data_IF_901923027347
#
_entry.id   IF_901923027347
#
_cell.length_a   1.000
_cell.length_b   1.000
_cell.length_c   1.000
_cell.angle_alpha   90.00
_cell.angle_beta   90.00
_cell.angle_gamma   90.00
#
_symmetry.space_group_name_H-M   'P 1'
#
loop_
_entity.id
_entity.type
_entity.pdbx_description
1 polymer ?
#
# COMPACT_ATOMS: atom_id res chain seq x y z
N UNK A 1 5.53 10.69 22.79
CA UNK A 1 6.28 9.89 21.46
C UNK A 1 5.06 9.05 20.83
N UNK A 2 5.02 9.07 19.29
CA UNK A 2 4.20 8.53 18.57
C UNK A 2 5.03 6.71 17.81
N UNK A 3 4.24 5.82 17.90
CA UNK A 3 5.15 4.74 16.75
C UNK A 3 4.41 4.96 15.59
N UNK A 4 5.21 5.20 14.14
CA UNK A 4 4.32 5.69 13.07
C UNK A 4 5.19 4.53 11.82
N UNK A 5 4.31 4.11 11.30
CA UNK A 5 4.76 3.03 10.49
C UNK A 5 4.60 4.42 8.43
N UNK A 6 5.67 4.42 8.19
CA UNK A 6 6.31 5.32 7.29
C UNK A 6 5.77 6.19 7.01
N UNK A 7 4.28 6.41 6.17
CA UNK A 7 3.62 7.84 5.57
C UNK A 7 3.50 8.76 6.71
N UNK A 8 3.07 8.25 7.75
CA UNK A 8 2.70 9.33 8.64
C UNK A 8 4.11 10.55 9.34
N UNK A 9 4.78 9.63 9.21
CA UNK A 9 6.23 9.91 9.90
C UNK A 9 6.49 11.36 8.90
N UNK A 10 6.50 11.62 7.79
CA UNK A 10 6.74 12.43 6.64
C UNK A 10 5.18 13.95 6.78
N UNK A 11 4.28 13.68 7.04
CA UNK A 11 3.17 14.62 7.36
C UNK A 11 3.37 14.97 8.93
N UNK A 12 3.94 14.54 9.68
CA UNK A 12 3.83 14.64 11.37
C UNK A 12 5.12 15.73 11.08
N UNK A 13 6.65 15.05 10.48
CA UNK A 13 7.72 15.93 10.57
C UNK A 13 7.49 17.80 9.35
N UNK A 14 6.26 17.82 8.47
CA UNK A 14 5.80 18.89 8.09
C UNK A 14 4.82 19.73 9.14
N UNK A 15 3.97 19.15 9.93
CA UNK A 15 3.15 19.86 11.02
C UNK A 15 3.55 20.28 11.90
N UNK A 16 4.90 19.60 12.55
CA UNK A 16 5.59 19.70 13.93
C UNK A 16 6.90 19.58 13.68
N UNK A 17 7.89 20.36 13.58
CA UNK A 17 9.20 20.33 13.44
C UNK A 17 9.88 19.58 14.80
N UNK A 18 9.11 19.13 15.86
CA UNK A 18 9.51 18.67 17.29
C UNK A 18 9.07 17.74 17.33
N UNK A 19 8.49 16.57 16.25
CA UNK A 19 8.19 15.40 16.10
C UNK A 19 9.58 14.82 15.78
N UNK A 20 10.03 14.26 16.13
CA UNK A 20 11.07 12.90 16.21
C UNK A 20 10.43 11.55 15.34
N UNK A 21 10.83 11.37 14.32
CA UNK A 21 11.05 10.04 13.40
C UNK A 21 11.65 9.07 13.61
N UNK A 22 11.33 7.72 14.09
CA UNK A 22 12.46 7.24 14.07
C UNK A 22 11.75 5.55 13.31
N UNK A 23 12.43 5.13 12.29
CA UNK A 23 12.07 4.25 11.42
C UNK A 23 12.69 2.92 11.73
N UNK A 24 11.40 1.49 11.86
CA UNK A 24 11.85 0.71 12.08
C UNK A 24 11.44 -0.31 10.86
N UNK A 25 12.45 -0.77 10.08
CA UNK A 25 12.36 -1.86 9.04
C UNK A 25 12.38 -3.08 9.39
N UNK A 26 11.25 -3.53 9.96
CA UNK A 26 11.31 -4.90 10.85
C UNK A 26 9.69 -5.31 10.11
N UNK A 27 9.37 -6.83 10.29
CA UNK A 27 8.06 -7.05 10.40
C UNK A 27 7.71 -7.42 11.53
N UNK A 28 6.38 -6.72 11.94
CA UNK A 28 5.77 -7.26 13.24
C UNK A 28 5.43 -8.41 13.85
N UNK A 29 5.62 -9.49 14.93
CA UNK A 29 5.39 -10.37 14.87
C UNK A 29 4.81 -10.48 16.50
N UNK A 30 4.07 -11.71 16.72
CA UNK A 30 4.49 -12.08 18.38
C UNK A 30 5.07 -11.99 19.24
N UNK A 31 6.26 -12.01 18.90
CA UNK A 31 7.65 -12.35 19.63
C UNK A 31 8.23 -10.66 19.68
N UNK A 32 8.37 -10.05 18.89
CA UNK A 32 8.49 -8.50 18.78
C UNK A 32 7.91 -7.48 19.03
N UNK A 33 6.48 -7.63 18.91
CA UNK A 33 5.75 -6.45 18.90
C UNK A 33 5.64 -6.08 20.14
N UNK A 34 5.19 -6.89 21.10
CA UNK A 34 4.97 -6.82 22.54
C UNK A 34 6.55 -6.25 23.10
N UNK A 35 7.72 -6.67 22.54
CA UNK A 35 9.06 -6.26 23.22
C UNK A 35 9.14 -4.59 22.72
N UNK A 36 8.59 -4.25 21.46
CA UNK A 36 8.43 -3.02 20.58
C UNK A 36 7.73 -1.95 21.29
N UNK A 37 6.67 -2.31 21.62
CA UNK A 37 5.47 -1.65 22.51
C UNK A 37 5.54 -1.23 24.10
N UNK A 38 6.39 -2.76 25.14
CA UNK A 38 7.04 -2.02 26.24
C UNK A 38 8.07 -1.67 26.11
N UNK A 39 9.06 -1.30 24.98
CA UNK A 39 10.39 -1.03 24.98
C UNK A 39 11.35 -1.84 25.89
N UNK A 40 11.36 -3.60 25.96
CA UNK A 40 12.03 -4.33 26.95
C UNK A 40 12.83 -4.58 25.71
N UNK A 41 13.92 -4.14 25.28
CA UNK A 41 15.05 -4.55 24.05
C UNK A 41 15.94 -4.46 25.02
N UNK A 42 16.33 -5.50 25.48
CA UNK A 42 17.03 -6.44 26.23
C UNK A 42 18.31 -6.25 25.69
N UNK A 43 19.22 -5.53 26.04
CA UNK A 43 20.93 -5.31 25.86
C UNK A 43 21.55 -5.90 24.77
N UNK A 44 21.71 -5.58 24.05
CA UNK A 44 23.03 -6.00 23.08
C UNK A 44 23.15 -4.80 21.71
N UNK A 45 22.38 -3.18 21.46
CA UNK A 45 23.19 -2.62 20.89
C UNK A 45 23.19 -1.47 21.77
N UNK A 46 24.76 -0.73 21.59
CA UNK A 46 25.02 -0.36 22.64
C UNK A 46 24.36 1.46 22.18
N UNK A 47 24.51 2.24 23.44
CA UNK A 47 24.56 3.63 23.74
C UNK A 47 23.86 4.38 22.38
N UNK A 48 22.74 4.93 22.90
CA UNK A 48 22.05 6.04 23.00
C UNK A 48 20.55 6.11 22.95
N UNK A 49 19.68 4.89 23.13
CA UNK A 49 18.30 4.81 22.83
C UNK A 49 17.82 5.13 24.62
N UNK A 50 17.94 5.98 24.67
CA UNK A 50 17.11 7.00 25.53
C UNK A 50 15.53 6.31 26.29
N UNK A 51 15.47 5.81 27.04
CA UNK A 51 13.83 5.19 27.56
C UNK A 51 12.74 6.04 27.27
N UNK A 52 12.26 5.75 25.75
CA UNK A 52 10.74 6.42 25.20
C UNK A 52 9.77 5.37 25.39
N UNK A 53 9.31 5.37 26.73
CA UNK A 53 8.16 5.03 26.56
C UNK A 53 6.83 5.79 25.81
N UNK A 54 6.39 4.95 25.13
CA UNK A 54 5.25 5.35 24.26
C UNK A 54 4.04 5.91 25.11
N UNK A 55 3.41 7.18 25.27
CA UNK A 55 2.34 7.29 26.20
C UNK A 55 1.03 6.62 25.00
N UNK A 56 1.12 6.48 24.19
CA UNK A 56 -0.01 6.36 22.51
C UNK A 56 0.43 5.49 21.99
N UNK A 57 -0.12 4.33 20.78
CA UNK A 57 0.17 3.97 20.11
C UNK A 57 -1.07 3.92 18.88
N UNK A 58 -0.43 4.29 17.53
CA UNK A 58 -1.68 4.87 16.63
C UNK A 58 -1.04 3.70 15.43
N UNK A 59 -2.11 3.14 15.14
CA UNK A 59 -2.08 2.17 14.42
C UNK A 59 -3.02 2.68 12.71
N UNK A 60 -2.02 2.64 12.01
CA UNK A 60 -2.85 3.46 10.38
C UNK A 60 -2.11 1.96 9.77
N UNK A 61 -2.18 0.57 9.84
CA UNK A 61 -2.07 -0.33 9.01
C UNK A 61 -3.29 -0.92 7.97
N UNK A 62 -2.71 -0.87 6.88
CA UNK A 62 -3.91 -1.39 6.32
C UNK A 62 -4.18 -3.35 5.75
N UNK A 63 -3.37 -3.90 6.67
CA UNK A 63 -3.69 -5.11 6.70
C UNK A 63 -4.12 -5.51 8.09
N UNK A 64 -5.46 -6.61 7.95
CA UNK A 64 -5.89 -7.17 9.47
C UNK A 64 -4.65 -8.04 10.28
N UNK A 65 -4.03 -8.89 9.84
CA UNK A 65 -3.20 -9.29 11.22
C UNK A 65 -2.52 -8.26 11.65
N UNK A 66 -1.44 -7.29 11.09
CA UNK A 66 -1.17 -6.18 12.07
C UNK A 66 -2.19 -5.44 13.33
N UNK A 67 -3.25 -5.11 12.62
CA UNK A 67 -4.46 -4.07 13.47
C UNK A 67 -4.39 -5.48 14.44
N UNK A 68 -4.69 -6.53 14.53
CA UNK A 68 -4.92 -7.22 15.43
C UNK A 68 -3.92 -7.83 16.69
N UNK A 69 -2.99 -7.77 15.89
CA UNK A 69 -1.71 -7.97 16.94
C UNK A 69 -0.85 -6.83 17.50
N UNK A 70 -1.22 -5.31 16.79
CA UNK A 70 -1.23 -4.48 17.46
C UNK A 70 -2.28 -4.06 18.80
N UNK A 71 -3.32 -4.39 18.51
CA UNK A 71 -4.09 -4.56 19.57
C UNK A 71 -4.32 -5.12 20.69
N UNK A 72 -3.81 -6.20 20.39
CA UNK A 72 -3.73 -7.45 21.70
C UNK A 72 -2.05 -6.94 22.74
N UNK A 73 -1.09 -6.87 21.93
CA UNK A 73 0.01 -5.71 22.13
C UNK A 73 0.26 -4.75 23.22
N UNK A 74 -1.46 -3.69 22.89
CA UNK A 74 -1.26 -2.40 23.53
C UNK A 74 -2.56 -2.88 24.67
N UNK A 75 -3.54 -3.72 24.68
CA UNK A 75 -3.98 -4.52 25.52
C UNK A 75 -3.25 -5.14 26.48
N UNK A 76 -2.60 -5.74 26.69
CA UNK A 76 -1.66 -6.70 27.43
C UNK A 76 -0.30 -5.43 28.25
N UNK A 77 -0.03 -4.34 27.07
CA UNK A 77 0.97 -3.36 27.84
C UNK A 77 0.33 -2.24 28.51
N UNK A 78 -1.38 -2.12 28.36
CA UNK A 78 -2.05 -1.33 29.45
C UNK A 78 -1.57 0.06 28.48
N UNK A 79 -1.58 0.08 27.28
CA UNK A 79 -1.19 1.25 26.13
C UNK A 79 -2.76 1.77 25.43
N UNK A 80 -2.85 2.89 25.63
CA UNK A 80 -3.76 3.26 24.67
C UNK A 80 -3.40 3.07 22.97
N UNK A 81 -4.78 2.24 22.79
CA UNK A 81 -4.51 2.83 20.88
C UNK A 81 -5.35 3.60 20.12
N UNK A 82 -4.77 4.20 19.32
CA UNK A 82 -5.78 4.59 18.61
C UNK A 82 -6.00 4.36 17.19
N UNK A 83 -6.90 3.86 16.57
CA UNK A 83 -7.09 3.08 15.07
C UNK A 83 -7.60 4.12 14.48
N UNK A 84 -7.20 4.19 13.01
CA UNK A 84 -8.08 4.70 11.80
C UNK A 84 -7.71 3.77 10.88
N UNK A 85 -8.88 3.83 10.10
CA UNK A 85 -9.04 2.75 8.38
C UNK A 85 -9.67 3.21 7.16
N UNK A 86 -9.38 3.23 6.78
CA UNK A 86 -10.11 3.85 5.05
C UNK A 86 -10.60 2.64 3.93
N UNK A 87 -11.28 2.75 3.48
CA UNK A 87 -11.46 1.79 2.37
C UNK A 87 -12.83 2.89 1.48
N UNK A 88 -12.01 3.27 0.13
CA UNK A 88 -12.89 3.53 -0.86
C UNK A 88 -13.34 5.32 -0.02
N UNK A 89 -14.61 5.41 0.14
CA UNK A 89 -15.15 6.43 1.02
C UNK A 89 -15.71 6.92 1.93
N UNK A 90 -15.26 5.72 2.84
CA UNK A 90 -15.81 4.91 3.92
C UNK A 90 -14.79 5.38 5.01
N UNK A 91 -14.73 5.76 6.09
CA UNK A 91 -13.30 5.82 7.06
C UNK A 91 -13.85 5.35 8.67
N UNK A 92 -13.55 4.89 9.23
CA UNK A 92 -13.95 4.45 10.57
C UNK A 92 -12.09 5.34 11.26
N UNK A 93 -12.86 5.52 12.64
CA UNK A 93 -11.58 5.87 13.91
C UNK A 93 -12.23 5.95 15.37
N UNK A 94 -11.47 4.91 16.51
CA UNK A 94 -11.56 4.52 17.06
C UNK A 94 -10.26 4.55 18.20
N UNK A 95 -10.60 5.20 19.78
CA UNK A 95 -9.71 4.87 20.80
C UNK A 95 -9.98 3.71 21.38
N UNK A 96 -9.17 2.37 21.75
CA UNK A 96 -9.04 1.38 22.16
C UNK A 96 -7.88 1.56 23.27
N UNK A 97 -8.92 0.41 24.49
CA UNK A 97 -7.95 0.18 25.36
C UNK A 97 -7.69 2.16 26.88
N UNK A 98 -8.21 2.66 26.29
CA UNK A 98 -7.83 4.33 27.19
C UNK A 98 -9.22 3.41 28.26
N UNK A 99 -8.14 3.85 29.20
CA UNK A 99 -8.83 3.80 30.82
C UNK A 99 -9.26 2.54 30.85
N UNK A 100 -9.24 0.98 30.55
CA UNK A 100 -9.75 0.13 30.48
C UNK A 100 -10.99 -0.32 29.46
N UNK A 101 -10.88 0.98 28.24
CA UNK A 101 -12.36 0.30 27.42
C UNK A 101 -11.98 -0.77 26.30
N UNK A 102 -13.01 -0.76 25.32
CA UNK A 102 -12.86 -1.79 24.82
C UNK A 102 -11.63 -1.80 23.67
N UNK A 103 -11.23 -3.12 23.23
CA UNK A 103 -10.54 -3.51 21.94
C UNK A 103 -11.13 -3.81 21.30
N UNK A 104 -9.85 -3.52 19.77
CA UNK A 104 -10.27 -3.45 18.67
C UNK A 104 -11.11 -5.42 18.13
N UNK A 105 -10.49 -6.03 19.12
CA UNK A 105 -11.06 -7.89 19.53
C UNK A 105 -12.68 -8.03 19.96
N UNK A 106 -12.82 -6.39 20.80
CA UNK A 106 -14.02 -6.78 21.63
C UNK A 106 -15.38 -6.02 20.27
N UNK A 107 -15.27 -5.61 19.43
CA UNK A 107 -15.86 -5.51 18.36
C UNK A 107 -15.85 -6.07 17.32
N UNK A 108 -14.49 -6.55 17.04
CA UNK A 108 -14.18 -8.06 15.75
C UNK A 108 -13.98 -9.08 16.66
N UNK A 109 -14.42 -9.56 17.14
CA UNK A 109 -13.86 -11.32 18.03
C UNK A 109 -13.41 -11.84 17.58
N UNK A 110 -13.93 -12.33 15.88
CA UNK A 110 -13.06 -13.24 15.28
C UNK A 110 -12.71 -12.55 13.41
N UNK A 111 -11.67 -12.70 13.41
CA UNK A 111 -11.37 -12.03 11.76
C UNK A 111 -12.16 -12.25 10.94
N UNK A 112 -12.38 -11.32 9.81
CA UNK A 112 -13.09 -11.98 8.27
C UNK A 112 -12.16 -12.68 7.81
N UNK A 113 -13.24 -13.62 6.68
CA UNK A 113 -12.38 -14.78 5.86
C UNK A 113 -11.30 -13.70 5.09
N UNK A 114 -10.44 -14.43 4.39
CA UNK A 114 -9.39 -13.89 4.38
C UNK A 114 -9.49 -13.02 2.63
N UNK A 115 -10.05 -14.13 2.02
CA UNK A 115 -11.04 -13.77 0.79
C UNK A 115 -11.88 -12.47 0.59
N UNK A 116 -12.09 -12.24 2.00
CA UNK A 116 -13.62 -11.21 1.95
C UNK A 116 -12.46 -9.70 2.20
N UNK A 117 -11.63 -9.32 2.50
CA UNK A 117 -10.65 -8.91 2.99
C UNK A 117 -10.49 -7.97 2.17
N UNK A 118 -10.97 -6.89 1.49
CA UNK A 118 -10.78 -5.97 0.80
C UNK A 118 -9.43 -5.05 1.01
N UNK A 119 -7.95 -4.45 0.90
CA UNK A 119 -7.22 -3.86 1.45
C UNK A 119 -7.12 -2.61 0.56
N UNK A 120 -6.99 -1.24 1.12
CA UNK A 120 -6.64 0.12 0.31
C UNK A 120 -6.29 0.05 -0.45
N UNK A 121 -5.25 -1.02 -0.65
CA UNK A 121 -4.67 -1.07 -2.23
C UNK A 121 -4.92 -2.09 -3.53
N UNK A 122 -6.39 -2.83 -3.13
CA UNK A 122 -6.85 -3.47 -4.10
C UNK A 122 -8.33 -2.81 -4.25
N UNK A 123 -8.80 -2.19 -3.08
CA UNK A 123 -10.04 -1.18 -2.69
C UNK A 123 -10.06 0.07 -3.60
N UNK A 124 -8.90 0.66 -3.46
CA UNK A 124 -8.62 2.42 -3.68
C UNK A 124 -9.05 3.08 -2.91
N UNK A 125 -8.57 4.56 -2.53
CA UNK A 125 -9.27 5.23 -1.35
C UNK A 125 -8.83 6.68 -1.64
N UNK A 126 -10.37 7.50 -1.51
CA UNK A 126 -10.34 8.40 -2.24
C UNK A 126 -9.64 9.71 -1.39
N UNK A 127 -8.27 10.01 -2.73
CA UNK A 127 -7.83 10.98 -1.88
C UNK A 127 -6.61 10.95 -0.83
N UNK A 128 -5.49 11.37 -1.26
CA UNK A 128 -3.95 11.17 -0.26
C UNK A 128 -4.13 12.31 0.87
N UNK A 129 -5.29 13.27 0.72
CA UNK A 129 -5.69 14.46 1.53
C UNK A 129 -6.42 14.25 2.32
N UNK A 130 -6.33 15.05 3.83
CA UNK A 130 -7.37 14.68 4.10
C UNK A 130 -8.45 13.71 4.74
N UNK A 131 -8.62 12.92 4.15
CA UNK A 131 -9.40 11.66 4.40
C UNK A 131 -9.14 10.64 4.61
N UNK A 132 -7.68 10.42 4.70
CA UNK A 132 -6.59 9.66 5.21
C UNK A 132 -6.67 8.87 6.60
N UNK A 133 -6.68 7.83 6.91
CA UNK A 133 -6.67 7.60 7.94
C UNK A 133 -5.82 8.03 9.06
N UNK A 134 -4.66 8.34 8.79
CA UNK A 134 -3.36 8.94 8.67
C UNK A 134 -3.95 10.84 9.53
N UNK A 135 -4.66 11.31 8.80
CA UNK A 135 -5.44 12.64 9.03
C UNK A 135 -6.34 13.30 9.77
N UNK A 136 -7.00 11.68 10.03
CA UNK A 136 -7.87 11.98 11.29
C UNK A 136 -6.90 11.42 12.61
N UNK A 137 -6.13 11.00 12.51
CA UNK A 137 -5.47 10.23 14.19
C UNK A 137 -4.42 11.35 14.19
N UNK A 138 -4.41 12.69 13.38
CA UNK A 138 -3.58 13.70 13.88
C UNK A 138 -3.75 14.57 14.78
N UNK A 139 -5.23 15.58 14.85
CA UNK A 139 -6.16 15.88 16.00
C UNK A 139 -6.14 15.50 17.46
N UNK A 140 -6.35 13.98 17.38
CA UNK A 140 -6.50 13.21 18.25
C UNK A 140 -5.26 12.79 19.15
N UNK A 141 -3.94 12.40 18.51
CA UNK A 141 -3.12 12.73 18.85
C UNK A 141 -2.24 14.12 20.01
N UNK A 142 -2.55 15.21 18.75
CA UNK A 142 -1.91 16.61 19.64
C UNK A 142 -2.56 16.93 20.33
N UNK A 143 -4.29 17.02 20.30
CA UNK A 143 -5.00 17.59 21.59
C UNK A 143 -4.96 16.90 22.84
N UNK A 144 -4.80 15.27 22.75
CA UNK A 144 -4.54 14.56 23.74
C UNK A 144 -6.15 13.94 23.84
N UNK A 145 -6.14 12.93 24.46
CA UNK A 145 -7.05 12.40 24.51
C UNK A 145 -7.93 12.30 25.88
N UNK A 146 -8.94 13.12 25.73
CA UNK A 146 -10.08 12.92 26.39
C UNK A 146 -10.84 12.01 26.77
N UNK A 147 -11.43 12.19 27.90
CA UNK A 147 -12.37 11.19 28.17
C UNK A 147 -13.89 10.93 27.38
N UNK A 148 -13.99 11.92 26.84
CA UNK A 148 -15.43 11.58 25.43
C UNK A 148 -14.58 10.99 24.12
N UNK A 149 -13.52 10.65 24.02
CA UNK A 149 -13.00 9.52 23.08
C UNK A 149 -13.14 8.22 23.58
N UNK A 150 -13.15 7.99 24.17
CA UNK A 150 -12.98 6.47 24.98
C UNK A 150 -14.73 6.14 24.81
N UNK A 151 -14.08 4.67 24.08
CA UNK A 151 -15.79 3.40 24.10
C UNK A 151 -16.55 3.88 23.24
N UNK A 152 -16.07 4.69 21.90
CA UNK A 152 -16.54 5.32 20.80
C UNK A 152 -15.88 4.86 19.62
N UNK A 153 -16.78 4.22 18.53
CA UNK A 153 -16.39 4.21 17.17
C UNK A 153 -17.07 5.07 16.22
N UNK A 154 -16.06 5.78 15.83
CA UNK A 154 -16.48 6.96 14.68
C UNK A 154 -17.01 6.25 13.24
N UNK A 155 -17.32 6.29 12.91
CA UNK A 155 -17.92 6.05 11.21
C UNK A 155 -17.97 7.08 10.17
N UNK A 156 -17.09 7.05 9.54
CA UNK A 156 -18.00 8.43 8.37
C UNK A 156 -18.01 8.17 7.14
N UNK A 157 -18.78 8.71 6.05
CA UNK A 157 -18.87 8.34 5.19
C UNK A 157 -18.62 9.67 3.90
N UNK A 158 -18.37 9.86 3.09
CA UNK A 158 -17.81 11.15 2.67
C UNK A 158 -18.39 11.03 1.19
N UNK A 159 -19.27 10.12 0.61
CA UNK A 159 -20.57 10.32 -0.46
C UNK A 159 -21.21 10.73 -0.37
N UNK A 160 -21.87 10.21 1.65
CA UNK A 160 -23.14 11.30 1.63
C UNK A 160 -22.62 12.26 3.05
N UNK A 161 -21.51 12.51 3.00
CA UNK A 161 -21.14 13.50 4.43
C UNK A 161 -21.76 12.86 5.43
N UNK A 162 -21.60 11.71 5.93
CA UNK A 162 -22.70 11.23 7.07
C UNK A 162 -21.72 10.90 8.18
N UNK A 163 -22.15 11.31 9.30
CA UNK A 163 -21.10 10.68 10.65
C UNK A 163 -22.08 9.55 11.56
N UNK A 164 -21.56 8.74 12.26
CA UNK A 164 -22.03 7.75 12.85
C UNK A 164 -21.08 7.31 13.98
N UNK A 165 -21.59 7.68 15.56
CA UNK A 165 -21.22 7.34 16.52
C UNK A 165 -21.30 5.80 17.31
N UNK A 166 -20.91 4.77 17.66
CA UNK A 166 -21.24 3.34 18.29
C UNK A 166 -20.18 3.62 19.28
N UNK A 167 -21.48 2.92 20.77
CA UNK A 167 -20.59 2.85 21.85
C UNK A 167 -20.55 1.32 21.83
N UNK A 168 -19.05 1.10 22.66
CA UNK A 168 -18.51 -0.38 22.39
C UNK A 168 -18.29 -0.69 24.01
N UNK A 169 -17.85 -2.14 24.26
CA UNK A 169 -17.59 -2.46 25.40
C UNK A 169 -16.68 -3.90 25.42
N UNK A 170 -15.52 -3.61 26.49
CA UNK A 170 -14.51 -4.93 26.71
C UNK A 170 -15.02 -6.14 26.80
N UNK A 171 -14.12 -7.33 26.70
CA UNK A 171 -14.12 -8.52 26.80
C UNK A 171 -12.90 -9.54 26.66
N UNK A 172 -11.51 -8.65 26.42
CA UNK A 172 -10.38 -9.48 25.79
C UNK A 172 -9.37 -9.92 26.79
N UNK A 173 -8.22 -10.92 27.08
CA UNK A 173 -7.49 -11.18 28.54
C UNK A 173 -5.96 -11.84 27.65
N UNK A 174 -5.69 -12.80 26.76
CA UNK A 174 -4.76 -13.17 25.71
C UNK A 174 -4.08 -12.94 24.44
N UNK A 175 -2.99 -12.71 23.81
CA UNK A 175 -2.78 -13.06 22.64
C UNK A 175 -3.15 -14.39 22.37
N UNK A 176 -3.18 -14.41 20.60
CA UNK A 176 -3.17 -15.54 19.98
C UNK A 176 -2.28 -15.75 18.62
N UNK A 177 -1.93 -16.53 18.05
CA UNK A 177 -1.24 -16.56 17.09
C UNK A 177 -2.27 -15.77 15.64
N UNK A 178 -2.18 -14.96 15.14
CA UNK A 178 -2.80 -14.04 14.19
C UNK A 178 -2.69 -14.70 12.89
N UNK A 179 -1.52 -14.96 12.21
CA UNK A 179 -1.68 -15.35 11.02
C UNK A 179 -2.31 -16.75 10.67
N UNK A 180 -2.04 -17.91 12.28
CA UNK A 180 -3.54 -19.00 12.24
C UNK A 180 -4.66 -18.34 12.43
N UNK A 181 -5.08 -17.64 13.50
CA UNK A 181 -6.13 -16.92 13.49
C UNK A 181 -7.37 -16.28 12.49
N UNK A 182 -6.09 -15.56 11.95
CA UNK A 182 -6.89 -14.70 10.64
C UNK A 182 -6.85 -15.94 9.17
N UNK A 183 -6.04 -16.68 9.39
CA UNK A 183 -5.94 -17.45 7.74
C UNK A 183 -4.98 -16.74 6.93
N UNK A 184 -4.21 -15.88 7.38
CA UNK A 184 -3.46 -15.11 6.46
C UNK A 184 -2.36 -14.56 7.31
N UNK A 185 -1.67 -14.21 6.16
CA UNK A 185 0.08 -13.52 6.75
C UNK A 185 -0.01 -12.42 6.73
N UNK A 186 0.80 -11.93 7.85
CA UNK A 186 1.05 -10.36 8.18
C UNK A 186 1.86 -9.73 7.32
N UNK A 187 1.47 -9.62 6.12
CA UNK A 187 1.81 -8.84 4.95
C UNK A 187 0.98 -8.45 4.35
N UNK A 188 1.29 -7.39 3.65
CA UNK A 188 0.11 -6.04 2.78
C UNK A 188 -0.20 -6.97 1.40
N UNK A 189 -1.18 -7.45 1.69
CA UNK A 189 -1.74 -8.31 0.59
C UNK A 189 -1.57 -8.32 -0.43
N UNK A 190 -0.19 -8.50 -1.51
CA UNK A 190 -0.48 -8.57 -3.20
C UNK A 190 -0.78 -9.69 -3.45
N UNK A 191 -2.29 -10.20 -4.14
CA UNK A 191 -3.10 -11.00 -4.42
C UNK A 191 -2.03 -11.39 -5.65
N UNK A 192 -0.84 -12.01 -6.35
CA UNK A 192 -0.90 -12.29 -7.18
C UNK A 192 -1.40 -12.45 -8.65
N UNK A 193 -1.75 -11.55 -9.29
CA UNK A 193 -2.92 -12.02 -10.50
C UNK A 193 -2.18 -13.00 -11.33
N UNK A 194 -3.11 -13.85 -12.45
CA UNK A 194 -2.39 -14.54 -13.50
C UNK A 194 -3.74 -14.57 -14.13
N UNK A 195 -3.74 -13.49 -14.99
CA UNK A 195 -4.56 -13.15 -16.42
C UNK A 195 -4.17 -12.98 -17.41
N UNK A 196 -2.66 -13.81 -17.73
CA UNK A 196 -2.56 -13.59 -18.77
C UNK A 196 -1.62 -14.83 -19.15
N UNK A 197 -1.86 -15.45 -20.40
CA UNK A 197 -0.97 -17.06 -20.85
C UNK A 197 0.03 -16.54 -20.62
N UNK A 198 1.34 -17.26 -20.81
CA UNK A 198 3.11 -17.58 -20.76
C UNK A 198 3.24 -16.70 -21.72
N UNK A 199 2.97 -17.15 -23.23
CA UNK A 199 3.48 -16.05 -24.22
C UNK A 199 3.22 -14.26 -24.11
N UNK A 200 2.47 -14.13 -23.59
CA UNK A 200 2.03 -12.41 -23.04
C UNK A 200 2.77 -12.31 -21.93
N UNK A 201 3.57 -12.72 -21.23
CA UNK A 201 4.45 -12.59 -20.37
C UNK A 201 5.99 -12.60 -20.37
N UNK A 202 6.95 -11.72 -19.59
CA UNK A 202 8.11 -11.39 -19.91
C UNK A 202 9.11 -11.49 -18.76
N UNK A 203 9.70 -11.78 -18.15
CA UNK A 203 10.49 -11.39 -16.72
C UNK A 203 11.39 -10.29 -17.12
N UNK A 204 12.38 -9.79 -15.93
CA UNK A 204 12.79 -8.66 -15.82
C UNK A 204 14.07 -8.57 -16.88
N UNK A 205 14.71 -10.07 -16.52
CA UNK A 205 15.95 -10.44 -17.29
C UNK A 205 16.02 -10.23 -18.54
N UNK A 206 14.73 -10.86 -19.31
CA UNK A 206 14.29 -11.19 -20.27
C UNK A 206 14.67 -9.40 -20.91
N UNK A 207 13.55 -8.87 -20.54
CA UNK A 207 13.53 -7.35 -20.73
C UNK A 207 14.99 -6.68 -20.91
N UNK A 208 15.61 -6.91 -19.61
CA UNK A 208 17.33 -6.11 -19.65
C UNK A 208 17.77 -6.47 -21.09
N UNK A 209 18.03 -7.85 -21.43
CA UNK A 209 18.76 -8.23 -21.92
C UNK A 209 17.98 -8.10 -23.41
N UNK A 210 16.96 -7.24 -24.21
CA UNK A 210 16.09 -6.93 -24.99
C UNK A 210 16.77 -5.51 -25.20
N UNK A 211 16.91 -4.74 -24.13
CA UNK A 211 17.64 -3.35 -23.76
C UNK A 211 18.84 -3.50 -24.34
N UNK A 212 19.53 -4.09 -23.59
CA UNK A 212 21.03 -4.32 -23.69
C UNK A 212 21.26 -4.86 -25.42
N UNK A 213 20.78 -5.47 -25.80
CA UNK A 213 20.83 -5.47 -27.35
C UNK A 213 20.11 -4.70 -28.14
N UNK A 214 19.85 -3.38 -27.57
CA UNK A 214 19.05 -2.63 -28.08
C UNK A 214 18.32 -2.33 -29.34
N UNK A 215 17.46 -3.64 -29.11
CA UNK A 215 15.98 -4.46 -30.06
C UNK A 215 14.89 -3.13 -29.82
N UNK A 216 14.45 -2.65 -30.91
CA UNK A 216 13.58 -1.64 -30.94
C UNK A 216 12.32 -2.04 -30.30
N UNK A 217 11.56 -1.64 -29.49
CA UNK A 217 10.37 -1.82 -28.77
C UNK A 217 9.65 -0.18 -27.69
N UNK A 218 8.75 -0.51 -27.30
CA UNK A 218 7.88 0.38 -26.14
C UNK A 218 8.05 -0.21 -25.09
N UNK A 219 8.59 0.36 -24.40
CA UNK A 219 8.39 0.26 -22.64
C UNK A 219 7.40 1.34 -21.94
N UNK A 220 6.02 0.60 -21.85
CA UNK A 220 4.96 1.44 -21.17
C UNK A 220 5.07 1.55 -19.60
N UNK A 221 5.00 2.42 -18.93
CA UNK A 221 4.96 1.93 -17.62
C UNK A 221 3.31 2.90 -17.02
N UNK A 222 2.40 1.73 -16.63
CA UNK A 222 0.89 2.19 -16.31
C UNK A 222 1.00 2.91 -14.81
N UNK A 223 2.08 3.48 -14.22
CA UNK A 223 1.61 3.38 -12.66
C UNK A 223 1.19 5.19 -12.82
N UNK A 224 0.10 5.19 -11.33
CA UNK A 224 0.04 6.74 -11.29
C UNK A 224 1.10 7.29 -11.26
N UNK A 225 0.70 8.99 -11.78
CA UNK A 225 1.90 10.01 -11.74
C UNK A 225 2.71 9.83 -10.55
N UNK A 226 2.07 10.36 -9.55
CA UNK A 226 2.55 10.45 -8.00
C UNK A 226 3.60 9.08 -7.66
N UNK A 227 3.32 8.04 -8.49
CA UNK A 227 4.13 6.94 -8.34
C UNK A 227 5.52 6.96 -8.90
N UNK A 228 5.59 7.13 -10.43
CA UNK A 228 6.55 7.35 -11.46
C UNK A 228 7.08 8.91 -10.97
N UNK A 229 7.28 9.81 -10.57
CA UNK A 229 7.64 10.93 -9.50
C UNK A 229 8.81 10.14 -8.78
N UNK A 230 8.80 9.15 -7.93
CA UNK A 230 9.70 8.50 -6.93
C UNK A 230 10.94 7.66 -7.97
N UNK A 231 10.17 7.12 -9.20
CA UNK A 231 11.61 6.22 -9.72
C UNK A 231 10.45 5.91 -10.97
N UNK A 232 11.20 5.53 -12.20
CA UNK A 232 11.30 5.23 -13.30
C UNK A 232 11.88 4.85 -13.80
N UNK A 233 11.77 3.84 -14.94
CA UNK A 233 12.84 3.45 -16.13
C UNK A 233 12.80 4.32 -17.11
N UNK A 234 14.25 5.13 -17.26
CA UNK A 234 14.26 6.28 -18.44
C UNK A 234 14.13 5.94 -19.92
N UNK A 235 13.15 4.81 -19.97
CA UNK A 235 13.06 4.73 -21.86
C UNK A 235 11.91 4.34 -21.53
N UNK A 236 10.89 4.65 -20.18
CA UNK A 236 9.68 4.02 -20.41
C UNK A 236 8.58 5.42 -20.74
N UNK A 237 7.84 4.96 -21.33
CA UNK A 237 6.58 6.11 -21.61
C UNK A 237 5.54 5.96 -20.52
N UNK A 238 5.14 7.34 -19.69
CA UNK A 238 4.02 7.01 -18.69
C UNK A 238 2.87 7.42 -19.35
N UNK A 239 1.66 5.96 -19.39
CA UNK A 239 0.48 6.54 -18.94
C UNK A 239 -0.18 5.30 -17.98
N UNK A 240 -1.05 6.10 -17.32
CA UNK A 240 -1.49 4.97 -16.37
C UNK A 240 -2.79 4.38 -16.82
N UNK A 241 -2.38 3.23 -15.89
CA UNK A 241 -3.90 2.28 -16.46
C UNK A 241 -5.28 3.00 -16.10
N UNK A 242 -5.44 3.79 -15.39
CA UNK A 242 -6.66 4.22 -15.72
C UNK A 242 -7.30 4.83 -16.62
N UNK A 243 -6.05 5.60 -17.55
CA UNK A 243 -6.09 6.30 -18.85
C UNK A 243 -6.34 5.25 -19.93
N UNK A 244 -5.79 4.23 -19.72
CA UNK A 244 -6.12 3.00 -21.02
C UNK A 244 -7.38 2.49 -20.89
N UNK A 245 -8.32 2.15 -19.39
CA UNK A 245 -8.94 1.72 -19.23
C UNK A 245 -10.53 2.79 -19.77
N UNK A 246 -10.10 4.27 -19.88
CA UNK A 246 -10.90 4.81 -20.12
C UNK A 246 -10.75 5.30 -21.46
N UNK A 247 -9.69 4.63 -22.77
CA UNK A 247 -9.61 5.08 -23.76
C UNK A 247 -9.58 6.77 -23.52
N UNK A 248 -8.54 7.37 -22.67
CA UNK A 248 -8.68 9.24 -22.34
C UNK A 248 -8.26 9.69 -23.93
N UNK A 249 -8.55 10.50 -24.88
CA UNK A 249 -8.53 10.85 -26.22
C UNK A 249 -6.68 10.80 -26.03
N UNK A 250 -6.28 12.38 -24.89
CA UNK A 250 -5.44 12.78 -25.19
C UNK A 250 -3.96 11.66 -24.70
N UNK A 251 -4.01 10.54 -23.79
CA UNK A 251 -3.37 9.57 -23.48
C UNK A 251 -2.93 8.40 -24.50
N UNK A 252 -4.35 8.68 -25.43
CA UNK A 252 -4.46 7.17 -26.49
C UNK A 252 -3.83 8.11 -27.75
N UNK A 253 -3.90 9.61 -28.10
CA UNK A 253 -3.05 10.33 -29.10
C UNK A 253 -1.78 9.97 -28.69
N UNK A 254 -0.91 10.21 -27.80
CA UNK A 254 0.62 10.33 -27.57
C UNK A 254 0.39 8.73 -27.42
N UNK A 255 -0.13 7.39 -26.86
CA UNK A 255 0.10 6.22 -27.31
C UNK A 255 0.54 6.16 -29.17
N UNK A 256 -0.51 6.79 -29.68
CA UNK A 256 -0.63 6.32 -30.71
C UNK A 256 0.81 6.46 -32.11
N UNK A 257 1.05 8.41 -31.47
CA UNK A 257 2.39 9.45 -31.82
C UNK A 257 3.36 8.11 -31.46
N UNK A 258 3.79 7.29 -30.58
CA UNK A 258 5.00 6.51 -30.07
C UNK A 258 4.99 5.28 -30.35
N UNK A 259 3.85 4.64 -30.79
CA UNK A 259 3.95 3.06 -31.27
C UNK A 259 4.30 3.61 -32.75
N UNK A 260 4.02 4.26 -33.61
CA UNK A 260 3.92 5.25 -34.73
C UNK A 260 5.54 5.11 -34.83
N UNK A 261 6.14 6.33 -34.32
CA UNK A 261 7.84 6.25 -33.89
C UNK A 261 8.85 5.06 -33.61
N UNK A 262 8.33 4.14 -33.56
CA UNK A 262 9.23 2.74 -32.67
C UNK A 262 8.29 2.29 -33.82
N UNK A 263 7.48 1.79 -34.58
CA UNK A 263 7.16 1.40 -35.93
C UNK A 263 8.26 1.76 -37.04
N UNK A 264 8.31 3.66 -37.64
CA UNK A 264 9.06 3.71 -38.27
C UNK A 264 10.59 3.73 -38.33
N UNK A 265 10.68 3.01 -36.64
CA UNK A 265 12.17 2.16 -35.79
C UNK A 265 12.24 0.98 -36.38
N UNK A 266 11.33 0.51 -37.17
CA UNK A 266 11.41 -1.31 -37.23
C UNK A 266 11.53 -1.34 -38.88
N UNK A 267 12.23 -1.96 -39.33
CA UNK A 267 12.42 -2.38 -40.85
C UNK A 267 11.61 -3.43 -41.26
N UNK A 268 11.07 -4.41 -40.83
CA UNK A 268 10.58 -5.49 -40.68
C UNK A 268 9.27 -6.25 -40.19
N UNK A 269 9.01 -5.44 -39.11
CA UNK A 269 8.47 -5.84 -38.27
C UNK A 269 6.39 -5.65 -38.62
N UNK A 270 5.41 -6.47 -38.37
CA UNK A 270 4.37 -5.92 -38.78
C UNK A 270 3.11 -5.09 -37.56
N UNK A 271 3.86 -5.85 -36.39
CA UNK A 271 3.15 -5.40 -34.89
C UNK A 271 4.34 -4.75 -33.73
N UNK A 272 4.51 -3.77 -33.70
CA UNK A 272 4.99 -3.38 -32.39
C UNK A 272 5.02 -3.94 -30.91
N UNK A 273 6.17 -4.50 -30.65
CA UNK A 273 6.58 -5.07 -29.40
C UNK A 273 6.86 -3.80 -28.01
N UNK A 274 5.44 -4.30 -27.28
CA UNK A 274 5.13 -3.56 -26.45
C UNK A 274 5.18 -4.26 -25.00
N UNK A 275 6.21 -3.85 -24.07
CA UNK A 275 6.23 -4.15 -23.04
C UNK A 275 6.07 -3.20 -21.98
N UNK A 276 4.98 -3.94 -20.47
CA UNK A 276 4.17 -2.92 -20.07
C UNK A 276 4.80 -3.42 -18.77
N UNK A 277 5.11 -2.24 -18.22
CA UNK A 277 5.25 -2.52 -16.41
C UNK A 277 4.42 -1.43 -15.63
N UNK A 278 4.99 -2.15 -14.20
CA UNK A 278 3.81 -1.41 -13.00
C UNK A 278 4.63 -1.67 -11.86
N UNK A 279 4.20 -1.40 -10.57
CA UNK A 279 4.91 -1.79 -9.05
C UNK A 279 5.16 -3.24 -9.54
N UNK A 280 4.03 -4.11 -9.34
CA UNK A 280 3.94 -5.58 -8.97
C UNK A 280 4.19 -6.27 -9.81
N UNK A 281 3.44 -5.77 -11.20
CA UNK A 281 3.32 -6.69 -12.64
C UNK A 281 1.55 -7.07 -12.20
N UNK A 282 0.92 -7.07 -11.48
CA UNK A 282 -0.62 -6.55 -11.62
C UNK A 282 -1.27 -5.95 -12.38
N UNK A 283 -0.79 -4.83 -12.09
CA UNK A 283 -1.72 -3.46 -13.44
C UNK A 283 -1.23 -3.72 -14.59
N UNK A 284 0.13 -3.95 -14.96
CA UNK A 284 0.55 -4.84 -15.94
C UNK A 284 -0.01 -5.81 -17.05
N UNK A 285 -0.69 -6.80 -16.61
CA UNK A 285 -1.77 -7.60 -16.79
C UNK A 285 -2.82 -7.16 -17.28
N UNK A 286 -3.32 -6.35 -16.47
CA UNK A 286 -4.82 -5.52 -16.92
C UNK A 286 -4.81 -4.61 -18.70
N UNK A 287 -3.10 -3.87 -17.84
CA UNK A 287 -2.70 -3.13 -19.11
C UNK A 287 -2.55 -3.92 -20.55
N UNK A 288 -1.92 -5.14 -20.21
CA UNK A 288 -1.84 -5.65 -21.38
C UNK A 288 -3.49 -6.23 -21.88
N UNK A 289 -4.64 -6.48 -21.43
CA UNK A 289 -5.78 -6.83 -22.27
C UNK A 289 -6.34 -5.86 -22.45
N UNK A 290 -6.24 -4.87 -21.90
CA UNK A 290 -6.43 -3.43 -22.85
C UNK A 290 -5.74 -3.18 -24.30
N UNK A 291 -4.62 -3.07 -23.96
CA UNK A 291 -3.58 -3.05 -25.36
C UNK A 291 -4.45 -3.64 -26.32
N UNK A 292 -4.47 -5.36 -25.41
CA UNK A 292 -5.10 -6.01 -27.24
C UNK A 292 -6.43 -5.77 -27.65
N UNK A 293 -7.33 -5.54 -26.98
CA UNK A 293 -8.73 -4.99 -27.14
C UNK A 293 -8.58 -3.72 -28.43
N UNK A 294 -7.83 -2.96 -28.55
CA UNK A 294 -7.65 -1.64 -28.67
C UNK A 294 -6.41 -1.96 -30.19
N UNK A 295 -5.80 -3.11 -30.05
CA UNK A 295 -4.80 -3.30 -31.34
C UNK A 295 -5.97 -3.92 -32.45
N UNK A 296 -5.09 -2.94 -34.00
CA UNK A 296 -5.41 -2.95 -34.64
C UNK A 296 -7.60 -2.43 -35.01
N UNK A 297 -7.67 -1.46 -34.05
CA UNK A 297 -8.93 -0.88 -33.66
C UNK A 297 -8.65 0.61 -33.45
N UNK A 298 -8.02 0.74 -32.44
CA UNK A 298 -8.20 2.21 -31.78
C UNK A 298 -6.10 2.72 -32.01
N UNK A 299 -5.49 1.83 -31.80
CA UNK A 299 -4.18 1.66 -32.26
C UNK A 299 -3.70 0.86 -33.37
N UNK A 300 -2.38 1.14 -33.86
CA UNK A 300 -1.72 0.31 -34.80
C UNK A 300 -1.38 -0.90 -33.86
N UNK A 301 -1.31 -1.95 -35.21
CA UNK A 301 -1.36 -3.42 -34.63
C UNK A 301 0.23 -3.32 -33.59
N UNK A 302 -0.13 -3.79 -31.92
CA UNK A 302 0.71 -4.31 -31.15
C UNK A 302 0.80 -5.71 -30.87
N UNK A 303 1.96 -6.16 -30.11
CA UNK A 303 2.32 -7.71 -29.03
C UNK A 303 2.66 -6.91 -28.05
N UNK A 304 1.65 -7.01 -27.04
CA UNK A 304 1.66 -6.35 -25.73
C UNK A 304 2.31 -7.79 -24.80
N UNK A 305 3.14 -7.52 -23.93
CA UNK A 305 3.41 -8.56 -22.58
C UNK A 305 4.21 -7.68 -21.69
N UNK A 306 3.41 -8.41 -20.67
CA UNK A 306 4.04 -7.18 -19.02
C UNK A 306 5.05 -8.11 -18.63
N UNK A 307 5.49 -7.19 -17.99
CA UNK A 307 6.96 -7.78 -17.04
C UNK A 307 6.40 -7.90 -15.90
N UNK A 308 6.80 -9.36 -15.41
CA UNK A 308 6.84 -10.01 -14.48
C UNK A 308 7.28 -9.36 -13.21
N UNK A 309 6.19 -9.44 -12.27
CA UNK A 309 7.08 -8.69 -10.98
C UNK A 309 7.29 -6.93 -10.51
N UNK A 310 6.89 -6.78 -11.84
CA UNK A 310 7.08 -5.06 -11.93
C UNK A 310 8.66 -4.64 -11.62
N UNK A 311 8.43 -3.21 -10.92
CA UNK A 311 9.77 -2.44 -10.34
C UNK A 311 10.29 -3.30 -9.32
N UNK A 312 9.18 -3.75 -8.50
CA UNK A 312 10.08 -4.54 -7.57
C UNK A 312 10.90 -6.01 -7.82
N UNK A 313 10.46 -6.31 -9.02
CA UNK A 313 11.39 -7.93 -9.55
C UNK A 313 12.51 -7.04 -10.16
N UNK A 314 12.35 -5.46 -10.45
CA UNK A 314 13.63 -5.04 -11.11
C UNK A 314 14.81 -4.43 -9.97
N UNK A 315 13.94 -4.06 -9.21
CA UNK A 315 14.75 -3.49 -8.30
C UNK A 315 15.32 -4.79 -7.44
N UNK A 316 14.94 -6.02 -7.49
CA UNK A 316 15.51 -7.02 -6.33
C UNK A 316 16.63 -8.09 -7.56
N UNK A 317 16.47 -7.95 -8.78
CA UNK A 317 17.20 -8.54 -9.91
C UNK A 317 18.45 -8.02 -10.71
N UNK A 318 18.07 -6.98 -10.97
CA UNK A 318 18.59 -6.30 -12.18
C UNK A 318 19.38 -5.08 -11.44
N UNK A 319 18.84 -3.96 -10.64
CA UNK A 319 19.23 -2.87 -10.01
C UNK A 319 18.93 -3.05 -8.63
N UNK A 320 19.40 -3.54 -7.69
CA UNK A 320 19.20 -3.22 -5.98
C UNK A 320 19.52 -2.01 -5.70
N UNK A 321 19.93 -1.09 -6.66
CA UNK A 321 19.99 0.14 -5.95
C UNK A 321 18.81 0.95 -6.21
N UNK A 322 17.90 0.41 -7.18
CA UNK A 322 16.76 1.26 -7.84
C UNK A 322 15.51 1.69 -6.68
N UNK A 323 14.89 2.58 -5.92
CA UNK A 323 13.96 2.71 -5.09
C UNK A 323 13.15 1.98 -4.65
N UNK A 324 12.74 1.02 -3.44
CA UNK A 324 11.28 0.46 -3.49
C UNK A 324 10.97 1.24 -2.61
N UNK A 325 9.44 0.97 -2.82
CA UNK A 325 8.45 2.19 -2.06
C UNK A 325 7.33 1.27 -1.69
#
# INVERSE_FOLDING_TARGET
MALCLSFLCLSFLWLNSTVECIPYHLQLSPENTLQLIQQKITAFVLLDIIHLMYDIVADCSDNVPTRYLINDACVLSGKCLVSASALRMEGQLTVYNYCGGPCYRCLYPKPPLPEKVTNCSDGGVLGVGESSSDSCLHPLIEKGIDSSCGQQLLMFDTQDAKFRSIRLTPTVTHLVDYEKFCGSTATDKCQILNLLSKDQRVSVQEEYTIVDNTAVHLLLNVRPLVEVDICYLPTSLNIPLSCLENSNSEHIHVLKERIGQVKEQMSSASQVPVYVICKLGNDSQKAVQVLERMSGSEVDCVTAKNICGGLMAWAQKIDPSFPQY
#
